data_IF_410755277396
#
_entry.id   IF_410755277396
#
_cell.length_a   1.000
_cell.length_b   1.000
_cell.length_c   1.000
_cell.angle_alpha   90.00
_cell.angle_beta   90.00
_cell.angle_gamma   90.00
#
_symmetry.space_group_name_H-M   'P 1'
#
loop_
_entity.id
_entity.type
_entity.pdbx_description
1 polymer ?
#
# COMPACT_ATOMS: atom_id res chain seq x y z
N UNK A 1 7.39 -13.18 2.92
CA UNK A 1 7.07 -12.37 2.12
C UNK A 1 7.90 -10.89 2.33
N UNK A 2 7.73 -10.02 1.30
CA UNK A 2 8.43 -8.66 1.66
C UNK A 2 8.01 -7.58 1.28
N UNK A 3 7.69 -6.62 2.17
CA UNK A 3 6.96 -5.47 1.74
C UNK A 3 7.86 -3.90 2.44
N UNK A 4 8.35 -3.08 1.32
CA UNK A 4 9.03 -2.06 1.98
C UNK A 4 8.28 -1.02 1.46
N UNK A 5 8.62 0.26 2.06
CA UNK A 5 7.67 1.44 1.60
C UNK A 5 8.98 2.59 2.36
N UNK A 6 9.55 3.44 1.21
CA UNK A 6 10.82 4.23 1.23
C UNK A 6 10.40 5.91 0.61
N UNK A 7 10.57 6.79 1.57
CA UNK A 7 9.87 7.99 0.78
C UNK A 7 11.59 8.84 0.24
N UNK A 8 11.75 8.92 -0.79
CA UNK A 8 12.90 9.09 -1.72
C UNK A 8 12.95 10.78 -1.92
N UNK A 9 12.11 11.26 -2.32
CA UNK A 9 11.84 12.84 -2.49
C UNK A 9 10.66 13.77 -2.00
N UNK A 10 10.69 14.95 -2.34
CA UNK A 10 9.47 15.63 -1.84
C UNK A 10 7.86 15.34 -2.41
N UNK A 11 6.90 14.44 -2.43
CA UNK A 11 6.11 13.53 -2.86
C UNK A 11 5.72 12.47 -3.60
N UNK A 12 7.29 11.93 -3.37
CA UNK A 12 7.50 10.42 -4.10
C UNK A 12 8.14 9.08 -2.78
N UNK A 13 7.40 8.04 -3.19
CA UNK A 13 7.77 7.01 -2.01
C UNK A 13 8.58 5.98 -3.38
N UNK A 14 9.62 5.15 -2.76
CA UNK A 14 9.86 3.89 -3.82
C UNK A 14 9.60 2.40 -2.49
N UNK A 15 8.54 1.70 -3.61
CA UNK A 15 8.24 0.28 -2.52
C UNK A 15 8.46 -0.75 -3.91
N UNK A 16 9.17 -1.66 -2.63
CA UNK A 16 9.70 -3.05 -3.10
C UNK A 16 8.21 -3.76 -2.49
N UNK A 17 8.12 -4.92 -3.28
CA UNK A 17 7.14 -6.34 -2.92
C UNK A 17 7.91 -7.39 -3.27
N UNK A 18 7.79 -8.24 -2.49
CA UNK A 18 8.67 -9.97 -2.80
C UNK A 18 6.73 -10.85 -2.30
N UNK A 19 6.50 -10.96 -3.40
CA UNK A 19 5.39 -12.54 -2.73
C UNK A 19 5.76 -13.90 -3.41
N UNK A 20 6.22 -14.82 -2.94
CA UNK A 20 6.84 -16.11 -3.39
C UNK A 20 8.00 -16.35 -4.08
N UNK A 21 8.08 -15.90 -5.72
CA UNK A 21 9.36 -16.05 -6.62
C UNK A 21 8.93 -14.48 -6.89
N UNK A 22 8.15 -14.19 -6.89
CA UNK A 22 7.68 -12.59 -8.23
C UNK A 22 7.99 -11.23 -6.86
N UNK A 23 9.08 -10.96 -7.80
CA UNK A 23 9.61 -9.50 -7.07
C UNK A 23 9.06 -8.10 -8.25
N UNK A 24 8.68 -7.24 -7.45
CA UNK A 24 8.35 -5.59 -8.07
C UNK A 24 8.63 -4.85 -7.24
N UNK A 25 9.29 -3.42 -8.26
CA UNK A 25 9.60 -2.30 -7.89
C UNK A 25 8.66 -1.37 -8.67
N UNK A 26 8.11 -0.20 -7.35
CA UNK A 26 7.24 0.71 -8.34
C UNK A 26 7.42 2.18 -7.00
N UNK A 27 6.98 3.22 -8.28
CA UNK A 27 7.25 4.29 -7.68
C UNK A 27 5.88 4.59 -7.39
N UNK A 28 5.17 5.66 -6.25
CA UNK A 28 4.27 5.95 -6.16
C UNK A 28 4.24 7.64 -5.42
N UNK A 29 3.23 8.21 -6.15
CA UNK A 29 3.23 9.84 -5.77
C UNK A 29 2.35 10.18 -3.97
N UNK A 30 1.93 11.27 -4.12
CA UNK A 30 1.03 11.34 -2.84
C UNK A 30 1.15 10.85 -1.69
N UNK A 31 2.77 9.91 -1.37
CA UNK A 31 3.00 10.11 0.13
C UNK A 31 2.66 8.98 0.86
N UNK A 32 1.87 9.54 1.67
CA UNK A 32 0.73 9.11 2.70
C UNK A 32 -0.39 8.07 1.84
N UNK A 33 -1.21 8.73 1.32
CA UNK A 33 -2.52 8.17 0.43
C UNK A 33 -2.20 6.74 -0.02
N UNK A 34 -1.28 6.45 -0.56
CA UNK A 34 -1.34 5.00 -1.03
C UNK A 34 -0.74 4.24 0.12
N UNK A 35 -0.37 4.23 1.63
CA UNK A 35 -0.69 3.55 2.38
C UNK A 35 -1.65 3.65 3.24
N UNK A 36 -2.36 5.28 3.24
CA UNK A 36 -3.97 4.93 3.43
C UNK A 36 -4.80 3.64 3.14
N UNK A 37 -4.75 4.20 2.11
CA UNK A 37 -5.47 3.47 1.06
C UNK A 37 -5.05 1.45 1.16
N UNK A 38 -3.93 1.19 1.23
CA UNK A 38 -3.43 0.12 1.51
C UNK A 38 -4.00 -0.93 2.82
N UNK A 39 -3.84 0.30 3.65
CA UNK A 39 -3.64 -0.15 5.38
C UNK A 39 -5.37 -0.09 5.73
N UNK A 40 -6.30 0.77 4.95
CA UNK A 40 -8.08 0.61 5.24
C UNK A 40 -8.17 -0.63 4.48
N UNK A 41 -7.69 -0.85 3.31
CA UNK A 41 -8.35 -1.83 2.43
C UNK A 41 -7.90 -2.92 2.85
N UNK A 42 -6.81 -3.05 4.31
CA UNK A 42 -7.02 -4.57 4.81
C UNK A 42 -7.35 -4.63 6.14
N UNK A 43 -7.36 -3.52 6.56
CA UNK A 43 -8.64 -3.58 7.52
C UNK A 43 -9.88 -4.01 7.23
N UNK A 44 -10.74 -3.70 5.82
CA UNK A 44 -12.47 -4.69 5.29
C UNK A 44 -11.58 -5.39 5.55
N UNK A 45 -10.67 -6.47 5.10
CA UNK A 45 -10.60 -7.74 5.12
C UNK A 45 -9.94 -8.43 6.09
N UNK A 46 -10.77 -7.86 7.50
CA UNK A 46 -10.43 -8.63 8.56
C UNK A 46 -11.76 -8.00 9.32
N UNK A 47 -12.79 -9.67 9.55
CA UNK A 47 -14.69 -9.38 9.90
C UNK A 47 -14.19 -8.86 11.33
N UNK A 48 -13.02 -9.27 12.10
CA UNK A 48 -13.16 -9.03 13.30
C UNK A 48 -12.94 -7.53 13.51
N UNK A 49 -12.21 -6.83 12.63
CA UNK A 49 -12.26 -5.31 13.00
C UNK A 49 -13.47 -4.58 11.98
N UNK A 50 -14.36 -5.24 11.71
CA UNK A 50 -15.42 -4.07 10.81
C UNK A 50 -16.78 -4.55 11.20
N UNK A 51 -17.62 -3.47 11.20
CA UNK A 51 -18.97 -4.34 11.18
C UNK A 51 -19.09 -5.25 10.48
N UNK A 52 -20.28 -6.18 10.13
CA UNK A 52 -20.58 -7.45 9.46
C UNK A 52 -20.60 -7.00 7.81
N UNK A 53 -21.32 -5.88 7.66
CA UNK A 53 -21.70 -5.45 6.77
C UNK A 53 -20.47 -4.67 6.03
N UNK A 54 -19.61 -3.97 6.51
CA UNK A 54 -18.52 -3.54 6.04
C UNK A 54 -17.41 -4.60 5.78
N UNK A 55 -17.30 -5.73 6.07
CA UNK A 55 -16.17 -6.63 5.88
C UNK A 55 -16.36 -7.05 4.51
N UNK A 56 -14.66 -7.22 4.00
CA UNK A 56 -14.77 -7.69 2.27
C UNK A 56 -14.13 -8.32 2.53
N UNK A 57 -14.83 -9.17 1.25
CA UNK A 57 -13.52 -10.42 0.88
C UNK A 57 -12.98 -9.82 -0.59
N UNK A 58 -12.83 -8.73 -1.17
CA UNK A 58 -12.46 -7.55 -2.44
C UNK A 58 -12.50 -6.53 -1.69
N UNK A 59 -11.05 -5.73 -2.04
CA UNK A 59 -10.88 -4.85 -1.90
C UNK A 59 -9.81 -4.19 -3.37
N UNK A 60 -10.07 -3.07 -3.34
CA UNK A 60 -9.64 -2.34 -5.14
C UNK A 60 -9.34 -0.98 -4.52
N UNK A 61 -7.97 -0.37 -4.91
CA UNK A 61 -7.92 0.74 -5.32
C UNK A 61 -6.60 0.90 -6.11
N UNK A 62 -6.49 2.67 -6.23
CA UNK A 62 -5.61 2.85 -7.19
C UNK A 62 -4.23 3.82 -6.61
N UNK A 63 -3.01 3.34 -6.80
CA UNK A 63 -1.57 4.17 -6.82
C UNK A 63 -1.36 5.22 -7.80
N UNK A 64 -1.17 6.07 -7.61
CA UNK A 64 -0.87 7.08 -8.89
C UNK A 64 0.49 7.16 -9.09
N UNK A 65 1.53 7.16 -9.71
CA UNK A 65 2.93 6.96 -10.05
C UNK A 65 2.90 7.81 -11.23
N UNK A 66 2.28 8.83 -11.51
CA UNK A 66 2.21 9.62 -12.52
C UNK A 66 3.17 9.87 -13.32
N UNK A 67 3.01 9.59 -14.88
CA UNK A 67 1.41 9.20 -15.08
C UNK A 67 0.49 7.64 -14.85
N UNK A 68 1.44 7.37 -14.71
CA UNK A 68 0.98 5.47 -14.76
C UNK A 68 0.36 5.39 -13.16
N UNK A 69 -0.49 4.13 -13.37
CA UNK A 69 -1.26 3.95 -12.24
C UNK A 69 -0.81 2.54 -12.21
N UNK A 70 -1.10 2.28 -10.63
CA UNK A 70 -0.62 0.71 -9.78
C UNK A 70 -2.44 0.24 -9.44
N UNK A 71 -3.14 -0.24 -10.07
CA UNK A 71 -4.34 -1.19 -9.86
C UNK A 71 -3.81 -2.42 -8.86
N UNK A 72 -3.76 -1.81 -7.31
CA UNK A 72 -4.29 -2.87 -6.69
C UNK A 72 -5.62 -3.46 -6.39
N UNK A 73 -5.70 -5.29 -6.51
CA UNK A 73 -6.50 -6.03 -5.82
C UNK A 73 -6.33 -6.93 -5.12
N UNK A 74 -6.65 -6.87 -3.94
CA UNK A 74 -6.74 -7.74 -3.24
C UNK A 74 -8.03 -8.72 -2.78
N UNK A 75 -8.06 -10.15 -2.92
CA UNK A 75 -8.87 -10.96 -2.51
C UNK A 75 -8.62 -12.02 -1.67
N UNK A 76 -9.69 -12.35 -0.43
CA UNK A 76 -9.46 -13.53 0.46
C UNK A 76 -9.70 -14.90 -0.63
N UNK A 77 -8.95 -15.54 -0.72
CA UNK A 77 -8.91 -17.23 -1.18
C UNK A 77 -9.34 -17.90 -0.22
N UNK A 78 -8.91 -17.80 1.42
CA UNK A 78 -9.65 -18.66 1.90
C UNK A 78 -9.31 -17.97 3.41
N UNK A 79 -9.55 -18.41 4.47
CA UNK A 79 -9.35 -17.78 5.71
C UNK A 79 -8.33 -16.77 6.11
N UNK A 80 -6.96 -17.85 5.92
CA UNK A 80 -6.01 -17.02 6.12
C UNK A 80 -5.15 -16.54 4.90
N UNK A 81 -5.69 -17.09 3.93
CA UNK A 81 -4.89 -16.44 2.74
C UNK A 81 -5.62 -15.43 2.10
N UNK A 82 -4.70 -14.32 1.16
CA UNK A 82 -5.09 -13.50 0.16
C UNK A 82 -4.39 -13.79 -0.89
N UNK A 83 -5.11 -13.37 -2.11
CA UNK A 83 -4.41 -13.10 -3.41
C UNK A 83 -3.79 -11.79 -3.55
N UNK A 84 -2.77 -11.10 -3.82
CA UNK A 84 -2.76 -9.92 -4.59
C UNK A 84 -2.53 -9.57 -6.41
N UNK A 85 -3.31 -8.94 -6.53
CA UNK A 85 -2.81 -8.48 -7.64
C UNK A 85 -2.68 -6.96 -8.72
N UNK A 86 -1.54 -7.19 -8.65
CA UNK A 86 -1.09 -5.52 -9.38
C UNK A 86 -1.44 -5.45 -10.02
N UNK A 87 -1.86 -5.01 -11.38
CA UNK A 87 -1.55 -3.95 -12.81
C UNK A 87 -1.45 -2.78 -12.89
N UNK A 88 -0.42 -2.29 -13.98
CA UNK A 88 0.24 -1.47 -14.22
C UNK A 88 -0.56 -0.61 -15.85
N UNK A 89 -0.93 0.32 -15.54
CA UNK A 89 -1.51 1.21 -16.93
C UNK A 89 -0.40 2.38 -16.85
N UNK A 90 0.84 2.26 -17.71
CA UNK A 90 1.91 3.22 -17.79
C UNK A 90 1.26 4.77 -18.65
N UNK A 91 0.42 4.68 -19.20
CA UNK A 91 0.02 5.89 -19.61
C UNK A 91 -1.43 6.40 -18.69
N UNK A 92 -1.58 5.70 -17.71
CA UNK A 92 -3.06 6.33 -16.54
C UNK A 92 -3.94 5.87 -16.98
N UNK A 93 -4.16 5.54 -18.52
CA UNK A 93 -5.35 4.85 -19.29
C UNK A 93 -5.99 3.64 -18.80
N UNK A 94 -7.22 3.96 -18.11
CA UNK A 94 -8.00 2.91 -17.27
C UNK A 94 -8.64 1.80 -17.79
N UNK A 95 -8.83 2.27 -19.49
CA UNK A 95 -9.66 1.51 -20.71
C UNK A 95 -8.82 0.52 -21.43
N UNK A 96 -7.36 0.29 -21.11
CA UNK A 96 -6.66 -0.35 -21.73
C UNK A 96 -6.55 -1.25 -20.71
N UNK A 97 -5.74 -2.50 -21.29
CA UNK A 97 -6.30 -4.02 -20.32
C UNK A 97 -4.96 -4.07 -19.25
N UNK A 98 -3.91 -2.88 -19.25
CA UNK A 98 -3.22 -3.14 -17.96
C UNK A 98 -2.24 -4.20 -18.21
N UNK A 99 -0.56 -3.97 -17.86
CA UNK A 99 -0.02 -4.92 -17.64
C UNK A 99 -0.22 -5.75 -16.05
N UNK A 100 -0.20 -7.07 -16.30
CA UNK A 100 0.11 -7.62 -15.05
C UNK A 100 1.55 -7.43 -14.14
N UNK A 101 1.43 -6.76 -13.54
CA UNK A 101 2.90 -7.06 -12.51
C UNK A 101 3.15 -8.55 -11.66
N UNK A 102 1.71 -8.61 -11.01
CA UNK A 102 1.84 -9.52 -9.57
C UNK A 102 0.37 -10.31 -9.69
N UNK A 103 0.55 -11.57 -9.37
CA UNK A 103 -0.74 -12.12 -9.53
C UNK A 103 -0.16 -13.50 -8.11
N UNK A 104 -0.07 -12.86 -7.05
CA UNK A 104 0.32 -14.37 -5.86
C UNK A 104 -0.53 -14.62 -4.57
N UNK A 105 -0.35 -15.19 -4.26
CA UNK A 105 -1.30 -16.01 -2.92
C UNK A 105 0.07 -15.20 -1.54
N UNK A 106 -0.77 -14.72 -0.93
CA UNK A 106 -0.09 -14.88 0.60
C UNK A 106 -0.45 -15.48 1.83
N UNK A 107 0.04 -15.39 3.21
CA UNK A 107 -0.84 -15.11 4.31
C UNK A 107 -1.45 -14.25 4.57
N UNK A 108 -2.48 -13.48 5.01
CA UNK A 108 -2.99 -12.52 5.18
C UNK A 108 -2.55 -11.95 6.48
N UNK A 109 -1.92 -12.53 7.45
CA UNK A 109 -1.02 -12.11 8.80
C UNK A 109 0.38 -11.77 8.25
N UNK A 110 0.79 -12.62 7.33
CA UNK A 110 2.07 -12.51 7.06
C UNK A 110 2.64 -10.93 6.57
N UNK A 111 1.17 -10.91 5.30
CA UNK A 111 1.26 -9.42 5.18
C UNK A 111 0.88 -8.33 5.53
N UNK A 112 0.16 -8.49 6.80
CA UNK A 112 0.35 -7.52 7.49
C UNK A 112 0.98 -6.93 8.59
N UNK A 113 1.96 -8.23 8.99
CA UNK A 113 2.89 -8.04 9.80
C UNK A 113 4.45 -7.17 8.84
N UNK A 114 4.51 -7.47 7.85
CA UNK A 114 4.99 -6.73 6.84
C UNK A 114 4.86 -5.26 6.76
N UNK A 115 3.52 -5.31 6.48
CA UNK A 115 2.80 -3.77 5.90
C UNK A 115 3.18 -3.08 7.40
N UNK A 116 3.35 -3.41 8.49
CA UNK A 116 3.16 -2.94 9.92
C UNK A 116 4.54 -2.72 10.12
N UNK A 117 5.28 -3.83 9.84
CA UNK A 117 6.72 -3.48 9.83
C UNK A 117 7.73 -1.95 8.85
N UNK A 118 6.83 -2.27 7.96
CA UNK A 118 7.41 -0.57 6.96
C UNK A 118 6.59 0.23 7.32
N UNK A 119 5.98 0.42 8.06
CA UNK A 119 4.76 1.51 8.67
C UNK A 119 6.13 2.06 9.77
N UNK A 120 6.31 1.21 11.21
CA UNK A 120 7.00 1.21 11.99
C UNK A 120 8.75 2.06 11.43
N UNK A 121 8.80 1.68 10.54
CA UNK A 121 10.53 2.13 10.05
C UNK A 121 10.11 3.44 9.35
N UNK A 122 8.99 3.25 8.64
CA UNK A 122 9.14 5.06 7.96
C UNK A 122 8.53 5.79 9.08
N UNK A 123 8.30 5.47 10.08
CA UNK A 123 7.64 6.29 11.48
C UNK A 123 9.58 6.38 12.28
N UNK A 124 9.83 5.36 11.76
CA UNK A 124 11.50 6.16 12.82
C UNK A 124 12.05 6.89 11.93
N UNK A 125 12.08 6.41 10.47
CA UNK A 125 12.64 7.82 9.52
C UNK A 125 12.28 9.03 9.51
N UNK A 126 11.34 9.10 9.88
CA UNK A 126 10.68 10.43 8.97
C UNK A 126 9.27 11.17 10.45
N UNK A 127 9.21 10.19 11.27
CA UNK A 127 8.09 10.39 12.57
C UNK A 127 8.63 11.25 13.37
N UNK A 128 10.04 11.88 13.63
CA UNK A 128 10.28 12.67 14.73
C UNK A 128 10.02 13.98 14.22
N UNK A 129 10.42 14.37 12.87
CA UNK A 129 10.78 15.94 12.59
C UNK A 129 9.50 16.85 12.16
N UNK A 130 8.48 15.76 11.94
CA UNK A 130 6.91 17.15 11.56
C UNK A 130 6.06 17.25 12.63
N UNK A 131 6.61 16.92 14.34
CA UNK A 131 5.41 17.31 14.87
C UNK A 131 6.16 18.42 15.56
N UNK A 132 7.84 18.80 15.50
CA UNK A 132 8.46 19.69 16.83
C UNK A 132 8.61 20.86 15.77
N UNK A 133 8.13 20.99 14.19
CA UNK A 133 9.06 22.24 13.82
C UNK A 133 8.17 23.40 13.72
N UNK A 134 6.44 22.93 13.81
CA UNK A 134 5.57 24.36 13.89
C UNK A 134 5.05 24.64 15.69
N UNK A 135 5.75 24.78 16.12
CA UNK A 135 5.16 25.35 17.43
C UNK A 135 6.68 26.81 18.20
N UNK A 136 6.99 27.30 17.35
CA UNK A 136 7.71 28.40 17.72
C UNK A 136 7.80 29.25 16.28
N UNK A 137 7.05 29.41 16.06
CA UNK A 137 6.86 31.42 15.46
C UNK A 137 5.12 31.71 15.14
N UNK A 138 4.83 32.01 16.42
CA UNK A 138 3.17 32.69 17.03
C UNK A 138 4.10 33.37 18.14
N UNK A 139 4.91 34.41 17.99
CA UNK A 139 5.19 35.69 18.89
C UNK A 139 5.62 36.80 18.10
N UNK A 140 4.90 38.12 17.36
CA UNK A 140 5.57 39.20 17.48
C UNK A 140 4.37 40.23 16.74
#
# INVERSE_FOLDING_TARGET
MKFTYTLTNIGWGDVYLKIGQTEIYMETSYLSEPLIDLVRSVECLIPSLNEPDEARDVVTFDWDSEPAIHRWRITKVANTKIRIEIKLFEDGIKTNSGELLLSEECDLMEFIQELVEALEMLLKNHGLVGSISDSRKRDK
#
